data_IF_238508047524
#
_entry.id   IF_238508047524
#
_cell.length_a   1.000
_cell.length_b   1.000
_cell.length_c   1.000
_cell.angle_alpha   90.00
_cell.angle_beta   90.00
_cell.angle_gamma   90.00
#
_symmetry.space_group_name_H-M   'P 1'
#
loop_
_entity.id
_entity.type
_entity.pdbx_description
1 polymer ?
#
# COMPACT_ATOMS: atom_id res chain seq x y z
N UNK A 1 0.55 -19.45 10.46
CA UNK A 1 -0.14 -18.11 11.35
C UNK A 1 1.59 -17.26 11.88
N UNK A 2 0.98 -16.00 11.56
CA UNK A 2 2.00 -14.95 12.38
C UNK A 2 2.45 -14.92 13.58
N UNK A 3 3.45 -15.00 14.33
CA UNK A 3 3.10 -14.63 15.51
C UNK A 3 3.81 -12.81 15.50
N UNK A 4 2.91 -12.65 16.55
CA UNK A 4 3.13 -11.04 16.69
C UNK A 4 3.82 -11.11 18.46
N UNK A 5 4.86 -10.64 18.71
CA UNK A 5 5.60 -10.25 19.92
C UNK A 5 5.75 -8.50 20.14
N UNK A 6 4.88 -7.91 20.62
CA UNK A 6 4.65 -6.43 20.93
C UNK A 6 4.43 -6.45 22.03
N UNK A 7 4.60 -7.30 22.86
CA UNK A 7 4.39 -6.54 24.30
C UNK A 7 5.28 -6.17 25.25
N UNK A 8 5.96 -4.85 26.32
CA UNK A 8 7.06 -4.84 26.89
C UNK A 8 7.73 -6.16 27.45
N UNK A 9 8.82 -6.90 27.23
CA UNK A 9 9.63 -7.67 28.69
C UNK A 9 8.66 -9.08 27.58
N UNK A 10 8.04 -9.10 27.06
CA UNK A 10 8.15 -10.36 26.25
C UNK A 10 9.39 -11.38 26.02
N UNK A 11 9.02 -12.51 25.75
CA UNK A 11 10.29 -13.20 25.24
C UNK A 11 10.49 -14.60 24.46
N UNK A 12 10.67 -15.53 23.70
CA UNK A 12 10.24 -16.07 22.88
C UNK A 12 11.91 -16.87 23.07
N UNK A 13 11.38 -18.30 23.24
CA UNK A 13 12.72 -18.97 23.71
C UNK A 13 12.24 -20.49 23.01
N UNK A 14 12.90 -21.47 22.59
CA UNK A 14 12.92 -23.26 22.03
C UNK A 14 12.86 -23.83 23.55
N UNK A 15 11.70 -24.64 23.04
CA UNK A 15 11.33 -25.37 24.73
C UNK A 15 10.41 -27.08 23.85
N UNK A 16 10.95 -28.03 24.53
CA UNK A 16 10.73 -29.10 23.73
C UNK A 16 10.11 -29.12 22.04
N UNK A 17 11.45 -28.57 21.20
CA UNK A 17 10.70 -28.08 19.61
C UNK A 17 9.55 -27.25 19.70
N UNK A 18 9.02 -26.64 20.86
CA UNK A 18 8.22 -25.67 20.07
C UNK A 18 8.89 -24.64 20.91
N UNK A 19 7.80 -23.25 19.98
CA UNK A 19 8.23 -21.98 20.51
C UNK A 19 7.43 -21.67 22.12
N UNK A 20 7.89 -21.38 22.98
CA UNK A 20 7.68 -21.08 24.26
C UNK A 20 7.74 -19.52 24.09
N UNK A 21 6.39 -18.96 24.44
CA UNK A 21 6.51 -17.40 24.60
C UNK A 21 5.76 -16.88 26.28
N UNK A 22 6.68 -16.64 26.41
CA UNK A 22 6.14 -15.89 27.58
C UNK A 22 6.11 -14.15 28.11
N UNK A 23 4.70 -13.65 28.75
CA UNK A 23 4.52 -12.06 29.13
C UNK A 23 3.99 -12.35 30.36
N UNK A 24 4.15 -10.82 30.90
CA UNK A 24 3.79 -10.79 32.16
C UNK A 24 3.46 -12.52 33.40
N UNK A 25 4.20 -13.25 33.25
CA UNK A 25 3.95 -14.60 34.13
C UNK A 25 2.84 -15.69 33.36
N UNK A 26 2.48 -15.14 32.25
CA UNK A 26 1.87 -16.17 31.31
C UNK A 26 3.05 -16.45 30.06
N UNK A 27 2.47 -18.44 30.18
CA UNK A 27 3.30 -19.27 28.72
C UNK A 27 2.35 -19.66 27.79
N UNK A 28 2.60 -19.56 27.04
CA UNK A 28 2.10 -20.48 25.55
C UNK A 28 3.22 -21.33 24.81
N UNK A 29 2.91 -22.17 24.34
CA UNK A 29 3.58 -23.41 23.41
C UNK A 29 3.09 -22.97 22.27
N UNK A 30 3.87 -22.69 21.31
CA UNK A 30 3.08 -22.91 19.63
C UNK A 30 4.11 -23.84 19.22
N UNK A 31 3.59 -24.86 18.03
CA UNK A 31 4.21 -25.67 17.20
C UNK A 31 4.62 -24.78 16.22
N UNK A 32 5.97 -24.92 15.85
CA UNK A 32 6.57 -24.14 14.63
C UNK A 32 5.72 -24.43 12.89
N UNK A 33 5.00 -25.64 13.04
CA UNK A 33 4.43 -25.89 11.92
C UNK A 33 3.14 -25.22 11.62
N UNK A 34 2.84 -24.15 13.06
CA UNK A 34 1.51 -23.76 12.34
C UNK A 34 1.77 -22.12 12.31
N UNK A 35 3.47 -21.67 12.47
CA UNK A 35 4.37 -20.67 12.61
C UNK A 35 4.51 -20.16 11.08
N UNK A 36 3.78 -19.19 10.63
CA UNK A 36 4.63 -18.94 8.95
C UNK A 36 5.60 -17.65 9.39
N UNK A 37 5.65 -16.69 10.11
CA UNK A 37 6.89 -15.83 10.38
C UNK A 37 6.69 -15.47 11.79
N UNK A 38 7.76 -14.49 12.50
CA UNK A 38 7.74 -14.21 13.95
C UNK A 38 7.89 -12.88 13.20
N UNK A 39 6.79 -11.90 14.43
CA UNK A 39 7.52 -10.50 13.79
C UNK A 39 7.50 -10.00 15.34
N UNK A 40 8.56 -9.37 15.56
CA UNK A 40 9.07 -7.98 16.56
C UNK A 40 9.51 -6.78 16.51
N UNK A 41 8.20 -6.28 17.63
CA UNK A 41 7.70 -5.09 17.73
C UNK A 41 8.28 -4.00 18.71
N UNK A 42 8.62 -4.44 19.72
CA UNK A 42 9.03 -4.10 20.99
C UNK A 42 10.19 -4.36 21.61
N UNK A 43 10.71 -4.02 23.03
CA UNK A 43 11.46 -4.40 23.34
C UNK A 43 11.23 -5.84 24.05
N UNK A 44 11.27 -7.14 23.45
CA UNK A 44 11.42 -8.76 23.39
C UNK A 44 12.68 -9.36 23.30
N UNK A 45 12.76 -10.23 24.07
CA UNK A 45 14.13 -11.33 24.17
C UNK A 45 13.71 -12.35 22.76
N UNK A 46 14.11 -12.64 22.36
CA UNK A 46 14.39 -14.11 21.26
C UNK A 46 16.07 -14.51 21.67
N UNK A 47 15.94 -15.97 22.18
CA UNK A 47 17.08 -16.80 22.31
C UNK A 47 17.31 -16.91 21.43
N UNK A 48 18.67 -17.59 21.10
CA UNK A 48 19.00 -18.29 20.10
C UNK A 48 18.88 -19.47 19.74
N UNK A 49 18.15 -20.10 20.35
CA UNK A 49 17.55 -21.57 19.51
C UNK A 49 16.43 -21.42 19.86
N UNK A 50 15.66 -20.57 19.79
CA UNK A 50 14.35 -19.93 18.71
C UNK A 50 14.36 -19.63 17.37
N UNK A 51 15.23 -18.47 17.20
CA UNK A 51 15.94 -18.41 16.61
C UNK A 51 16.35 -19.67 15.63
N UNK A 52 17.26 -20.42 15.97
CA UNK A 52 17.62 -21.93 15.03
C UNK A 52 16.61 -22.32 14.65
N UNK A 53 15.36 -22.71 15.67
CA UNK A 53 14.07 -23.23 15.16
C UNK A 53 13.20 -23.11 14.05
N UNK A 54 13.14 -21.45 14.60
CA UNK A 54 12.64 -20.75 13.36
C UNK A 54 13.41 -20.70 12.05
N UNK A 55 14.75 -20.98 11.97
CA UNK A 55 15.53 -21.47 10.62
C UNK A 55 15.45 -22.80 9.97
N UNK A 56 14.85 -23.80 11.13
CA UNK A 56 15.01 -25.47 10.71
C UNK A 56 13.45 -25.54 9.97
N UNK A 57 12.36 -24.53 10.82
CA UNK A 57 10.99 -24.37 9.88
C UNK A 57 10.91 -23.75 8.95
N UNK A 58 11.87 -22.78 8.16
CA UNK A 58 11.67 -21.89 6.97
C UNK A 58 10.72 -20.74 7.94
N UNK A 59 10.61 -20.18 9.15
CA UNK A 59 10.01 -19.40 9.91
C UNK A 59 10.80 -18.06 9.73
N UNK A 60 10.65 -17.15 8.55
CA UNK A 60 11.21 -15.83 8.76
C UNK A 60 11.19 -14.61 10.36
N UNK A 61 12.24 -14.02 10.46
CA UNK A 61 12.07 -13.30 11.64
C UNK A 61 11.95 -12.02 11.31
N UNK A 62 11.10 -10.71 11.53
CA UNK A 62 11.45 -9.55 11.36
C UNK A 62 10.76 -8.72 12.56
N UNK A 63 12.09 -7.56 12.69
CA UNK A 63 12.06 -6.56 13.57
C UNK A 63 12.13 -5.45 13.17
N UNK A 64 10.94 -4.87 13.93
CA UNK A 64 10.25 -3.93 13.52
C UNK A 64 10.43 -2.40 14.74
N UNK A 65 10.98 -1.45 14.64
CA UNK A 65 11.05 -0.36 15.50
C UNK A 65 10.08 -0.04 16.15
N UNK A 66 10.12 1.46 17.27
CA UNK A 66 8.60 1.72 17.56
C UNK A 66 6.80 2.33 16.92
N UNK A 67 7.83 2.29 15.61
CA UNK A 67 7.28 3.21 14.57
C UNK A 67 6.46 1.72 13.63
N UNK A 68 7.19 1.06 13.28
CA UNK A 68 6.72 0.23 12.91
C UNK A 68 7.56 -0.71 11.63
N UNK A 69 8.20 0.24 11.36
CA UNK A 69 9.82 0.34 10.13
C UNK A 69 10.51 -1.24 10.63
N UNK A 70 11.11 -1.98 9.35
CA UNK A 70 11.78 -3.10 9.56
C UNK A 70 13.24 -2.28 9.74
N UNK A 71 14.09 -3.27 11.19
CA UNK A 71 15.63 -2.59 11.01
C UNK A 71 16.23 -3.67 11.21
N UNK A 72 15.47 -4.80 11.02
CA UNK A 72 16.44 -6.30 10.89
C UNK A 72 15.48 -6.97 10.15
N UNK A 73 16.28 -8.08 10.06
CA UNK A 73 15.53 -9.40 9.84
C UNK A 73 16.34 -10.70 10.06
N UNK A 74 15.88 -11.87 10.52
CA UNK A 74 17.00 -13.09 10.56
C UNK A 74 15.74 -14.27 9.87
N UNK A 75 16.33 -14.56 8.42
CA UNK A 75 15.84 -15.21 7.75
C UNK A 75 16.54 -16.65 7.77
N UNK A 76 15.67 -17.31 6.92
CA UNK A 76 16.50 -19.01 6.57
C UNK A 76 17.59 -19.13 5.64
N UNK A 77 18.96 -19.87 6.01
CA UNK A 77 19.85 -19.66 5.41
C UNK A 77 20.27 -20.34 3.79
N UNK A 78 19.14 -21.10 3.87
CA UNK A 78 18.97 -22.63 3.32
C UNK A 78 18.33 -22.01 1.50
N UNK A 79 18.34 -22.20 0.47
CA UNK A 79 17.84 -21.94 -0.89
C UNK A 79 15.89 -22.07 -0.54
N UNK A 80 15.39 -21.07 -0.87
CA UNK A 80 14.20 -20.89 -0.69
C UNK A 80 13.03 -20.37 -1.26
N UNK A 81 11.74 -20.03 -0.99
CA UNK A 81 10.74 -19.60 -1.49
C UNK A 81 11.43 -17.95 -1.85
N UNK A 82 11.76 -17.29 -0.67
CA UNK A 82 11.84 -15.94 -0.85
C UNK A 82 13.31 -15.93 -1.90
N UNK A 83 14.44 -16.43 -2.11
CA UNK A 83 15.11 -16.82 -3.06
C UNK A 83 14.46 -16.82 -4.40
N UNK A 84 13.59 -17.88 -4.63
CA UNK A 84 12.87 -18.02 -5.82
C UNK A 84 11.94 -16.56 -6.22
N UNK A 85 11.51 -16.12 -5.34
CA UNK A 85 10.56 -14.96 -5.34
C UNK A 85 11.25 -13.76 -5.95
N UNK A 86 12.57 -13.67 -5.31
CA UNK A 86 13.36 -12.22 -5.52
C UNK A 86 14.05 -12.31 -7.10
N UNK A 87 14.44 -14.30 -7.34
CA UNK A 87 14.86 -14.51 -8.62
C UNK A 87 13.95 -13.79 -10.17
N UNK A 88 12.41 -14.35 -9.30
CA UNK A 88 11.23 -14.26 -10.12
C UNK A 88 11.07 -12.76 -10.55
N UNK A 89 11.71 -11.77 -9.40
CA UNK A 89 11.24 -10.10 -9.48
C UNK A 89 12.04 -9.82 -10.74
N UNK A 90 13.52 -10.23 -10.55
CA UNK A 90 14.50 -9.88 -11.59
C UNK A 90 13.94 -10.12 -12.85
N UNK A 91 13.49 -11.44 -13.19
CA UNK A 91 13.33 -11.75 -14.17
C UNK A 91 12.24 -10.98 -14.83
N UNK A 92 10.73 -10.43 -14.05
CA UNK A 92 9.91 -10.07 -14.37
C UNK A 92 10.38 -7.93 -15.01
N UNK A 93 11.43 -8.11 -14.78
CA UNK A 93 12.05 -6.59 -15.43
C UNK A 93 12.17 -6.82 -16.97
N UNK A 94 12.18 -7.94 -17.46
CA UNK A 94 12.15 -8.64 -19.31
C UNK A 94 11.02 -9.44 -19.73
N UNK A 95 10.28 -9.94 -19.05
CA UNK A 95 9.43 -10.40 -19.04
C UNK A 95 7.67 -9.82 -19.13
N UNK A 96 6.57 -10.55 -19.97
CA UNK A 96 5.76 -10.24 -19.80
C UNK A 96 4.91 -9.74 -18.58
N UNK A 97 5.16 -10.60 -17.67
CA UNK A 97 4.24 -10.29 -16.49
C UNK A 97 4.84 -9.29 -15.40
N UNK A 98 5.95 -8.88 -15.89
CA UNK A 98 6.27 -7.37 -15.09
C UNK A 98 5.67 -6.30 -15.94
N UNK A 99 5.41 -6.25 -17.44
CA UNK A 99 4.72 -5.52 -18.26
C UNK A 99 3.15 -5.63 -17.68
N UNK A 100 2.57 -6.63 -17.55
CA UNK A 100 1.41 -6.70 -16.97
C UNK A 100 1.02 -6.41 -15.47
N UNK A 101 1.97 -6.48 -14.65
CA UNK A 101 1.58 -6.58 -13.16
C UNK A 101 1.50 -5.06 -13.19
N UNK A 102 2.49 -3.95 -13.94
CA UNK A 102 2.69 -2.56 -14.34
C UNK A 102 1.69 -2.08 -14.27
N UNK A 103 0.71 -2.41 -15.91
CA UNK A 103 -0.33 -2.05 -16.36
C UNK A 103 -1.35 -2.59 -15.74
N UNK A 104 -1.75 -3.45 -14.39
CA UNK A 104 -2.75 -3.62 -13.40
C UNK A 104 -2.73 -2.65 -11.95
N UNK A 105 -0.77 -2.41 -11.55
CA UNK A 105 -1.02 -1.25 -10.63
C UNK A 105 -1.49 0.08 -11.35
N UNK A 106 -1.24 0.64 -12.21
CA UNK A 106 -1.49 2.11 -13.18
C UNK A 106 -2.91 1.99 -12.67
N UNK A 107 -3.68 1.13 -13.76
CA UNK A 107 -5.04 1.19 -13.71
C UNK A 107 -6.18 0.70 -12.71
N UNK A 108 -5.64 0.29 -11.49
CA UNK A 108 -6.01 0.42 -10.40
C UNK A 108 -5.93 1.47 -9.74
N UNK A 109 -5.16 1.96 -9.98
CA UNK A 109 -4.67 3.36 -9.32
C UNK A 109 -5.96 4.23 -9.87
N UNK A 110 -5.85 4.03 -11.11
CA UNK A 110 -7.17 5.61 -11.77
C UNK A 110 -8.37 4.41 -11.51
N UNK A 111 -8.82 3.40 -11.51
CA UNK A 111 -9.61 2.85 -11.46
C UNK A 111 -10.33 3.11 -9.68
N UNK A 112 -9.45 2.96 -8.74
CA UNK A 112 -9.91 3.48 -7.12
C UNK A 112 -10.24 4.86 -7.04
N UNK A 113 -9.31 6.01 -8.08
CA UNK A 113 -9.06 7.24 -8.20
C UNK A 113 -10.51 8.11 -8.67
N UNK A 114 -11.21 7.37 -9.90
CA UNK A 114 -12.10 7.11 -10.68
C UNK A 114 -13.66 6.89 -9.73
N UNK A 115 -13.66 5.69 -9.07
CA UNK A 115 -14.57 5.42 -8.28
C UNK A 115 -15.21 6.34 -7.21
N UNK A 116 -13.66 7.19 -6.69
CA UNK A 116 -14.28 7.70 -5.32
C UNK A 116 -14.35 9.05 -5.92
N UNK A 117 -14.20 9.48 -6.73
CA UNK A 117 -14.62 10.90 -7.61
C UNK A 117 -16.09 10.63 -7.62
N UNK A 118 -16.68 9.46 -8.33
CA UNK A 118 -17.95 9.18 -8.49
C UNK A 118 -18.95 9.07 -7.26
N UNK A 119 -18.15 8.53 -6.22
CA UNK A 119 -18.75 8.48 -5.08
C UNK A 119 -19.06 9.89 -4.50
N UNK A 120 -17.81 10.95 -4.82
CA UNK A 120 -18.12 12.12 -3.94
C UNK A 120 -18.96 13.18 -4.90
N UNK A 121 -19.35 13.07 -6.35
CA UNK A 121 -20.19 13.71 -6.71
C UNK A 121 -21.69 13.41 -6.58
N UNK A 122 -21.77 11.94 -6.03
CA UNK A 122 -23.21 11.09 -6.01
C UNK A 122 -23.73 11.55 -4.55
N UNK A 123 -23.17 12.34 -3.55
CA UNK A 123 -22.84 13.04 -2.78
C UNK A 123 -23.00 14.47 -2.43
N UNK A 124 -23.33 15.10 -3.47
CA UNK A 124 -23.05 16.70 -3.56
C UNK A 124 -24.06 17.30 -4.19
N UNK A 125 -24.25 18.15 -4.97
CA UNK A 125 -25.28 19.05 -5.21
C UNK A 125 -24.27 19.66 -6.09
N UNK A 126 -23.98 18.92 -7.12
CA UNK A 126 -23.18 19.74 -8.38
C UNK A 126 -23.30 19.07 -9.12
N UNK A 127 -23.45 19.51 -10.33
CA UNK A 127 -23.83 18.85 -12.13
C UNK A 127 -22.52 18.17 -12.37
N UNK A 128 -22.80 16.57 -12.15
CA UNK A 128 -21.87 15.35 -12.80
C UNK A 128 -21.18 15.79 -14.31
N UNK A 129 -22.36 16.52 -15.11
CA UNK A 129 -21.63 16.66 -16.73
C UNK A 129 -20.37 17.50 -16.44
N UNK A 130 -20.31 18.34 -15.59
CA UNK A 130 -19.36 19.58 -15.55
C UNK A 130 -18.52 18.46 -15.03
N UNK A 131 -17.97 17.44 -14.90
CA UNK A 131 -16.67 16.70 -14.17
C UNK A 131 -16.37 15.37 -15.58
N UNK A 132 -17.63 15.21 -16.56
CA UNK A 132 -17.12 14.32 -17.54
C UNK A 132 -16.45 14.04 -18.59
N UNK A 133 -15.77 15.18 -18.84
CA UNK A 133 -14.83 15.13 -19.96
C UNK A 133 -13.42 15.02 -19.20
N UNK A 134 -13.05 15.26 -17.66
CA UNK A 134 -12.52 14.90 -16.83
C UNK A 134 -12.08 13.48 -16.50
N UNK A 135 -13.39 13.01 -16.20
CA UNK A 135 -13.34 11.74 -16.06
C UNK A 135 -13.58 10.39 -17.25
N UNK A 136 -13.75 11.08 -18.70
CA UNK A 136 -13.19 10.66 -19.72
C UNK A 136 -11.79 10.33 -20.02
N UNK A 137 -10.90 11.35 -19.88
CA UNK A 137 -9.63 11.62 -19.79
C UNK A 137 -9.03 10.40 -18.68
N UNK A 138 -9.51 10.32 -17.79
CA UNK A 138 -8.91 9.38 -16.86
C UNK A 138 -9.22 7.56 -17.39
N UNK A 139 -10.65 7.34 -17.71
CA UNK A 139 -10.39 5.95 -18.50
C UNK A 139 -9.76 6.04 -19.46
N UNK A 140 -9.69 7.11 -20.54
CA UNK A 140 -8.64 6.95 -22.00
C UNK A 140 -7.31 6.63 -21.58
N UNK A 141 -6.87 7.35 -20.15
CA UNK A 141 -5.65 7.28 -20.11
C UNK A 141 -5.44 5.16 -19.26
N UNK A 142 -6.42 4.86 -18.69
CA UNK A 142 -6.39 3.70 -18.67
C UNK A 142 -6.51 2.49 -19.59
N UNK A 143 -7.57 2.61 -20.53
CA UNK A 143 -7.34 2.02 -21.85
C UNK A 143 -6.23 1.75 -22.76
N UNK A 144 -5.62 3.31 -22.70
CA UNK A 144 -4.39 3.24 -22.95
C UNK A 144 -3.34 2.42 -22.23
N UNK A 145 -3.01 2.58 -21.11
CA UNK A 145 -2.14 1.90 -20.58
C UNK A 145 -2.56 0.52 -20.70
N UNK A 146 -4.09 -0.42 -20.48
CA UNK A 146 -4.13 -1.82 -20.99
C UNK A 146 -3.73 -1.82 -22.35
N UNK A 147 -3.94 -1.06 -23.49
CA UNK A 147 -3.47 -1.65 -24.55
C UNK A 147 -2.24 -1.62 -25.02
N UNK A 148 -1.82 -0.89 -24.72
CA UNK A 148 0.08 -0.52 -24.66
C UNK A 148 1.07 -2.29 -25.22
N UNK A 149 1.27 -2.09 -26.45
CA UNK A 149 2.21 -3.23 -26.41
C UNK A 149 3.73 -3.30 -26.83
N UNK A 150 4.82 -3.34 -26.35
CA UNK A 150 6.16 -3.26 -26.34
C UNK A 150 6.66 -3.68 -24.69
N UNK A 151 8.07 -3.49 -24.33
CA UNK A 151 8.31 -3.49 -23.20
C UNK A 151 8.21 -2.76 -22.35
N UNK A 152 8.76 -3.01 -21.15
CA UNK A 152 8.55 -2.31 -19.62
C UNK A 152 9.46 -0.97 -19.79
N UNK A 153 10.41 -1.31 -20.31
CA UNK A 153 11.89 -0.20 -21.24
C UNK A 153 10.96 1.05 -21.65
N UNK A 154 10.29 0.25 -22.67
CA UNK A 154 10.04 1.22 -24.28
C UNK A 154 8.57 1.91 -23.55
N UNK A 155 7.90 1.41 -22.84
CA UNK A 155 6.71 1.43 -22.34
C UNK A 155 7.00 2.93 -21.22
N UNK A 156 7.86 2.88 -20.61
CA UNK A 156 8.03 3.47 -18.93
C UNK A 156 7.53 4.89 -18.75
N UNK A 157 8.16 5.57 -20.31
CA UNK A 157 7.79 6.69 -19.99
C UNK A 157 6.52 7.16 -20.56
N UNK A 158 5.76 6.62 -21.40
CA UNK A 158 4.11 6.55 -21.84
C UNK A 158 3.21 6.13 -20.25
N UNK A 159 3.33 5.24 -19.54
CA UNK A 159 3.13 4.69 -18.36
C UNK A 159 3.54 5.83 -16.95
N UNK A 160 3.93 6.75 -17.18
CA UNK A 160 4.00 7.90 -16.27
C UNK A 160 3.79 8.96 -16.94
N UNK A 161 3.19 8.81 -17.87
CA UNK A 161 3.26 10.24 -19.14
C UNK A 161 0.84 9.84 -18.89
N UNK A 162 0.82 8.78 -19.16
CA UNK A 162 -0.73 8.47 -18.95
C UNK A 162 -1.41 8.72 -17.26
N UNK A 163 -0.32 7.75 -16.31
CA UNK A 163 -0.93 8.29 -14.92
C UNK A 163 -0.76 9.20 -14.49
N UNK A 164 0.23 10.42 -15.21
CA UNK A 164 0.55 11.54 -14.75
C UNK A 164 -0.96 12.68 -15.17
N UNK A 165 -1.43 12.53 -16.56
CA UNK A 165 -2.44 12.86 -16.66
C UNK A 165 -3.94 12.98 -16.07
N UNK A 166 -4.12 10.90 -15.98
CA UNK A 166 -4.92 10.77 -15.16
C UNK A 166 -5.38 11.37 -13.74
N UNK A 167 -4.20 11.51 -13.40
CA UNK A 167 -3.83 11.95 -11.48
C UNK A 167 -3.68 13.77 -11.50
N UNK A 168 -3.86 14.39 -13.02
CA UNK A 168 -3.45 15.64 -13.18
C UNK A 168 -5.48 15.78 -12.84
N UNK A 169 -6.08 15.13 -13.82
CA UNK A 169 -7.63 14.78 -14.26
C UNK A 169 -8.01 14.45 -12.69
N UNK A 170 -7.65 13.95 -12.06
CA UNK A 170 -8.33 13.44 -10.46
C UNK A 170 -8.49 14.58 -9.81
N UNK A 171 -6.96 14.88 -9.46
CA UNK A 171 -6.91 16.08 -8.47
C UNK A 171 -7.13 17.37 -8.89
N UNK A 172 -7.46 17.71 -10.13
CA UNK A 172 -8.23 18.69 -10.84
C UNK A 172 -9.93 18.96 -9.90
N UNK A 173 -10.56 17.48 -9.56
CA UNK A 173 -11.82 17.60 -9.93
C UNK A 173 -11.70 17.73 -8.16
N UNK A 174 -10.76 17.00 -7.47
CA UNK A 174 -10.65 17.10 -5.70
C UNK A 174 -10.63 18.49 -5.55
N UNK A 175 -9.73 19.39 -6.01
CA UNK A 175 -9.58 20.87 -6.27
C UNK A 175 -11.07 21.71 -6.36
N UNK A 176 -11.45 21.50 -7.10
CA UNK A 176 -13.86 22.08 -7.48
C UNK A 176 -14.17 21.38 -6.42
N UNK A 177 -13.87 19.97 -5.88
CA UNK A 177 -14.46 19.67 -4.70
C UNK A 177 -14.92 19.96 -3.31
N UNK A 178 -13.24 20.47 -2.89
CA UNK A 178 -13.06 20.87 -1.66
C UNK A 178 -13.55 22.47 -1.41
N UNK A 179 -13.99 22.22 -0.33
CA UNK A 179 -14.24 23.88 0.81
C UNK A 179 -13.24 25.15 -0.07
N UNK A 180 -13.64 26.11 -0.44
CA UNK A 180 -13.06 27.26 -1.22
C UNK A 180 -11.85 28.00 -0.71
N UNK A 181 -12.23 27.53 1.49
CA UNK A 181 -10.84 28.29 2.35
C UNK A 181 -9.60 27.12 2.20
N UNK A 182 -9.98 26.27 1.31
CA UNK A 182 -8.60 24.98 1.19
C UNK A 182 -8.07 24.38 -0.35
N UNK A 183 -8.54 25.25 -0.87
CA UNK A 183 -8.52 25.51 -2.38
C UNK A 183 -6.83 25.25 -2.54
N UNK A 184 -6.59 24.37 -3.62
CA UNK A 184 -5.36 23.89 -4.17
C UNK A 184 -5.73 23.75 -6.04
N UNK A 185 -3.99 24.45 -6.20
CA UNK A 185 -3.89 24.23 -7.94
C UNK A 185 -3.95 22.90 -8.09
N UNK A 186 -2.80 21.75 -7.41
CA UNK A 186 -3.13 20.71 -7.99
C UNK A 186 -1.98 19.58 -7.06
N UNK A 187 -1.65 18.49 -7.49
CA UNK A 187 -0.46 17.60 -6.45
C UNK A 187 0.55 18.85 -6.18
N UNK A 188 1.52 18.72 -5.22
CA UNK A 188 2.54 18.86 -4.94
C UNK A 188 3.51 18.64 -3.92
N UNK A 189 4.51 18.33 -3.77
CA UNK A 189 5.45 17.20 -2.85
C UNK A 189 6.39 17.55 -2.35
N UNK A 190 7.68 18.43 -3.04
CA UNK A 190 8.31 19.01 -2.26
C UNK A 190 8.95 20.64 -2.78
N UNK A 191 8.30 21.19 -1.55
CA UNK A 191 8.19 21.25 -0.54
C UNK A 191 6.11 21.02 -0.71
N UNK A 192 5.56 20.82 0.02
CA UNK A 192 3.87 20.59 -0.27
C UNK A 192 3.71 22.72 -0.07
N UNK A 193 2.56 22.99 -1.61
CA UNK A 193 1.89 24.18 -1.39
C UNK A 193 0.97 24.69 -0.50
N UNK A 194 0.63 23.43 -0.05
CA UNK A 194 -0.44 23.77 0.60
C UNK A 194 -1.22 22.91 1.95
N UNK A 195 -1.86 23.27 2.68
CA UNK A 195 -2.66 22.33 4.06
C UNK A 195 -2.94 20.85 3.43
N UNK A 196 -3.32 20.74 2.35
CA UNK A 196 -4.30 19.05 1.68
C UNK A 196 -2.93 18.67 1.17
N UNK A 197 -1.62 19.13 0.54
CA UNK A 197 -0.84 18.45 -0.40
C UNK A 197 -0.12 18.08 1.25
N UNK A 198 -0.04 19.13 2.23
CA UNK A 198 0.86 18.63 3.69
C UNK A 198 0.33 16.83 4.27
N UNK A 199 -0.93 16.99 4.38
CA UNK A 199 -1.40 16.04 4.92
C UNK A 199 -1.51 14.95 4.07
N UNK A 200 -1.37 15.15 2.74
CA UNK A 200 -1.37 14.00 1.87
C UNK A 200 -0.02 13.30 1.66
N UNK A 201 0.98 13.91 1.75
CA UNK A 201 2.51 13.60 1.89
C UNK A 201 2.53 13.09 3.02
N UNK A 202 2.56 13.57 3.91
CA UNK A 202 2.39 12.74 5.54
C UNK A 202 1.64 11.54 5.40
N UNK A 203 0.22 11.48 4.97
CA UNK A 203 -0.75 10.38 4.82
C UNK A 203 0.87 9.10 4.13
N UNK A 204 0.89 9.61 2.93
CA UNK A 204 1.45 8.99 1.86
C UNK A 204 2.89 8.06 2.56
N UNK A 205 3.54 8.87 3.15
CA UNK A 205 5.05 8.41 4.38
C UNK A 205 4.57 7.84 5.00
N UNK A 206 3.39 7.24 5.75
CA UNK A 206 2.55 6.82 6.54
C UNK A 206 2.48 5.44 6.08
N UNK A 207 1.79 5.21 4.80
CA UNK A 207 1.40 3.84 3.87
C UNK A 207 2.56 3.54 3.00
N UNK A 208 4.02 4.44 2.62
CA UNK A 208 4.92 3.61 2.52
C UNK A 208 5.85 2.45 3.09
N UNK A 209 5.81 3.06 4.36
CA UNK A 209 6.36 1.90 5.55
C UNK A 209 5.45 1.08 5.93
N UNK A 210 3.92 0.89 5.41
CA UNK A 210 3.07 -0.06 5.42
C UNK A 210 3.53 -1.43 4.21
N UNK A 211 3.42 -0.37 3.28
CA UNK A 211 3.60 -1.48 1.84
C UNK A 211 5.13 -2.19 2.02
N UNK A 212 5.86 -1.15 2.44
CA UNK A 212 7.17 -1.88 2.79
C UNK A 212 7.54 -2.77 3.41
N UNK A 213 6.63 -3.05 4.37
CA UNK A 213 6.57 -3.99 5.93
C UNK A 213 6.26 -5.24 4.65
N UNK A 214 4.87 -4.64 4.22
CA UNK A 214 4.08 -5.96 3.37
C UNK A 214 4.74 -6.58 2.13
N UNK A 215 5.89 -5.91 1.63
CA UNK A 215 6.61 -6.18 0.62
C UNK A 215 7.81 -7.68 1.28
N UNK A 216 8.39 -7.02 1.99
CA UNK A 216 9.60 -7.80 3.09
C UNK A 216 9.22 -8.99 3.89
N UNK A 217 7.79 -9.21 4.21
CA UNK A 217 7.17 -10.14 5.00
C UNK A 217 7.03 -11.27 3.69
N UNK A 218 6.50 -10.91 2.51
CA UNK A 218 6.26 -11.76 1.46
C UNK A 218 7.08 -12.27 1.07
N UNK A 219 8.87 -12.00 1.35
CA UNK A 219 9.57 -12.38 0.74
C UNK A 219 9.87 -11.37 -0.68
N UNK A 220 9.13 -10.44 -0.85
CA UNK A 220 9.43 -9.67 -2.46
C UNK A 220 10.54 -8.23 -1.81
N UNK A 221 11.36 -8.06 -2.64
CA UNK A 221 12.08 -7.14 -2.61
C UNK A 221 12.11 -5.90 -2.78
N UNK A 222 11.71 -4.78 -1.74
CA UNK A 222 11.46 -3.78 -1.90
C UNK A 222 12.48 -2.91 -2.92
N UNK A 223 13.27 -3.08 -3.61
CA UNK A 223 14.60 -2.45 -4.10
C UNK A 223 14.37 -2.59 -5.49
N UNK A 224 13.57 -3.92 -6.37
CA UNK A 224 13.48 -4.44 -7.30
C UNK A 224 12.61 -4.01 -7.76
N UNK A 225 12.63 -2.65 -8.75
CA UNK A 225 10.88 -2.07 -8.87
C UNK A 225 11.00 -1.98 -10.51
N UNK A 226 10.05 -2.06 -10.80
CA UNK A 226 9.75 -2.55 -12.42
C UNK A 226 9.03 -1.33 -13.44
N UNK A 227 8.57 0.11 -12.90
CA UNK A 227 8.55 0.95 -12.98
C UNK A 227 8.89 2.26 -12.78
N UNK A 228 9.19 2.12 -11.67
CA UNK A 228 10.04 3.39 -10.89
C UNK A 228 11.86 2.82 -10.79
N UNK A 229 12.57 2.37 -11.90
CA UNK A 229 13.61 2.58 -11.97
C UNK A 229 14.68 3.29 -12.04
N UNK A 230 15.79 3.05 -11.47
CA UNK A 230 17.22 3.92 -11.35
C UNK A 230 17.39 5.25 -10.52
N UNK A 231 17.26 4.57 -8.94
CA UNK A 231 18.10 5.69 -8.32
C UNK A 231 18.58 4.99 -7.49
N UNK A 232 20.08 4.75 -7.01
CA UNK A 232 21.00 4.18 -5.63
C UNK A 232 19.67 4.09 -4.38
N UNK A 233 19.84 3.26 -4.12
CA UNK A 233 18.97 2.84 -2.45
C UNK A 233 17.46 3.88 -2.43
N UNK A 234 16.58 3.72 -3.50
CA UNK A 234 15.56 3.77 -3.84
C UNK A 234 14.43 2.78 -3.84
N UNK A 235 13.80 2.45 -2.60
CA UNK A 235 12.86 1.13 -2.70
C UNK A 235 11.93 1.51 -3.41
N UNK A 236 12.11 1.72 -4.78
CA UNK A 236 10.92 1.44 -6.05
C UNK A 236 10.16 0.43 -6.69
N UNK A 237 10.20 -0.46 -6.14
CA UNK A 237 9.11 -1.80 -5.98
C UNK A 237 8.12 -1.31 -5.15
N UNK A 238 8.44 -0.53 -3.76
CA UNK A 238 7.50 0.05 -2.80
C UNK A 238 6.68 1.03 -3.73
N UNK A 239 7.28 1.99 -4.65
CA UNK A 239 6.68 2.68 -5.53
C UNK A 239 5.68 2.54 -6.21
N UNK A 240 5.88 1.32 -7.09
CA UNK A 240 5.43 0.20 -7.86
C UNK A 240 4.03 -0.22 -7.35
N UNK A 241 4.49 -0.52 -6.20
CA UNK A 241 3.20 -1.62 -4.91
C UNK A 241 2.21 -0.71 -4.35
N UNK A 242 2.57 0.51 -4.16
CA UNK A 242 1.27 1.46 -3.30
C UNK A 242 0.55 1.95 -4.08
N UNK A 243 0.67 2.20 -5.62
CA UNK A 243 -0.54 2.62 -6.88
C UNK A 243 -1.61 2.56 -6.12
N UNK A 244 -2.08 1.25 -6.46
CA UNK A 244 -3.69 1.12 -5.89
C UNK A 244 -4.37 1.50 -4.62
N UNK A 245 -3.19 1.46 -3.75
CA UNK A 245 -3.79 1.89 -1.86
C UNK A 245 -2.73 3.30 -1.66
N UNK A 246 -2.82 4.44 -2.57
CA UNK A 246 -2.76 5.36 -2.70
C UNK A 246 -4.52 6.17 -2.00
N UNK A 247 -5.26 5.75 -2.11
CA UNK A 247 -6.78 5.99 -1.91
C UNK A 247 -7.14 5.65 -0.32
N UNK A 248 -6.71 4.65 0.06
CA UNK A 248 -6.29 4.90 1.60
C UNK A 248 -5.88 5.98 2.47
N UNK A 249 -5.47 6.96 1.63
CA UNK A 249 -4.93 8.58 2.32
C UNK A 249 -6.10 9.44 1.56
N UNK A 250 -5.83 9.49 0.32
CA UNK A 250 -6.97 10.61 -0.19
C UNK A 250 -8.56 10.78 0.42
N UNK A 251 -8.94 9.37 0.51
CA UNK A 251 -10.31 9.39 1.08
C UNK A 251 -10.23 9.93 2.26
N UNK A 252 -9.30 9.76 3.32
CA UNK A 252 -9.49 10.34 4.65
C UNK A 252 -9.39 11.95 5.05
N UNK A 253 -7.80 12.13 4.14
CA UNK A 253 -7.27 13.38 4.02
C UNK A 253 -8.73 14.44 3.39
N UNK A 254 -9.28 14.07 2.03
CA UNK A 254 -10.22 14.95 1.45
C UNK A 254 -11.39 14.96 2.44
N UNK A 255 -11.84 13.92 3.50
CA UNK A 255 -13.10 13.88 4.50
C UNK A 255 -12.74 14.98 5.77
N UNK A 256 -11.63 15.24 6.08
CA UNK A 256 -10.70 15.97 6.90
C UNK A 256 -11.35 17.61 6.67
N UNK A 257 -10.98 17.93 5.66
CA UNK A 257 -11.60 19.32 4.96
C UNK A 257 -13.25 19.06 4.61
N UNK A 258 -13.36 18.72 3.89
CA UNK A 258 -14.47 18.49 3.54
C UNK A 258 -15.91 18.64 4.67
N UNK A 259 -15.14 18.45 6.05
CA UNK A 259 -15.95 18.61 7.44
C UNK A 259 -15.48 19.53 7.82
N UNK A 260 -14.65 20.30 7.12
CA UNK A 260 -14.34 21.30 8.72
C UNK A 260 -13.97 20.99 9.68
N UNK A 261 -12.78 19.73 9.63
CA UNK A 261 -11.90 19.24 10.67
C UNK A 261 -10.41 19.91 10.74
N UNK A 262 -10.26 20.71 9.33
CA UNK A 262 -8.64 21.10 9.54
C UNK A 262 -8.74 22.12 10.47
N UNK A 263 -7.75 23.08 11.10
CA UNK A 263 -7.33 23.89 11.47
C UNK A 263 -5.82 24.37 11.24
N UNK A 264 -5.86 25.61 11.52
CA UNK A 264 -4.77 26.79 10.22
C UNK A 264 -3.49 26.12 11.23
N UNK A 265 -3.45 25.74 13.02
CA UNK A 265 -2.71 25.27 13.40
C UNK A 265 -1.72 23.99 12.85
N UNK A 266 -2.24 22.92 12.63
CA UNK A 266 -1.69 21.98 11.98
C UNK A 266 -0.83 22.18 11.00
N UNK A 267 -0.48 23.45 10.30
CA UNK A 267 0.38 23.58 9.93
C UNK A 267 1.20 24.62 9.79
N UNK A 268 2.72 24.53 9.38
CA UNK A 268 3.22 25.90 9.71
C UNK A 268 4.02 26.39 8.26
N UNK A 269 4.51 27.56 8.22
CA UNK A 269 5.32 28.14 6.68
C UNK A 269 6.66 27.70 6.71
N UNK A 270 7.15 26.83 5.82
CA UNK A 270 8.49 27.03 5.24
C UNK A 270 8.87 27.41 4.13
N UNK A 271 9.99 27.62 3.85
CA UNK A 271 10.40 28.26 2.79
C UNK A 271 9.88 27.82 1.22
N UNK A 272 9.14 28.33 0.24
CA UNK A 272 8.31 27.96 -0.69
C UNK A 272 7.41 26.78 -0.31
N UNK A 273 7.07 26.96 0.72
CA UNK A 273 5.96 25.84 0.97
C UNK A 273 5.36 26.00 2.22
N UNK A 274 4.87 24.66 2.87
CA UNK A 274 4.01 24.50 4.24
C UNK A 274 4.87 22.83 4.62
N UNK A 275 4.24 22.52 5.97
CA UNK A 275 4.78 21.56 6.84
C UNK A 275 3.95 20.96 7.34
N UNK A 276 3.43 19.91 7.75
CA UNK A 276 2.83 19.51 9.16
C UNK A 276 3.33 19.98 10.13
N UNK A 277 3.13 20.32 11.84
CA UNK A 277 3.14 20.79 12.52
C UNK A 277 3.18 19.44 13.55
N UNK A 278 3.57 19.24 14.61
CA UNK A 278 3.36 18.10 15.38
C UNK A 278 2.02 17.84 15.98
N UNK A 279 1.13 18.92 16.36
CA UNK A 279 -0.07 19.14 16.55
C UNK A 279 -0.98 18.20 15.67
N UNK A 280 -0.83 18.94 13.83
CA UNK A 280 -1.58 18.45 12.69
C UNK A 280 -0.89 16.97 12.70
N UNK A 281 0.17 16.30 13.18
CA UNK A 281 0.62 14.80 12.67
C UNK A 281 -0.49 14.06 13.87
N UNK A 282 -0.22 14.42 14.86
CA UNK A 282 -1.05 14.27 16.27
C UNK A 282 -2.58 14.07 16.00
N UNK A 283 -3.07 14.77 14.85
CA UNK A 283 -4.35 14.55 14.61
C UNK A 283 -4.59 14.21 13.62
N UNK A 284 -3.67 14.11 12.66
CA UNK A 284 -3.60 13.37 11.49
C UNK A 284 -3.78 11.52 11.00
N UNK A 285 -2.58 11.13 12.25
CA UNK A 285 -2.11 9.69 12.27
C UNK A 285 -3.66 8.74 12.63
N UNK A 286 -3.86 8.94 14.03
CA UNK A 286 -5.10 8.42 14.81
C UNK A 286 -5.93 8.31 13.07
N UNK A 287 -6.66 9.23 12.73
CA UNK A 287 -7.37 9.25 11.59
C UNK A 287 -7.31 8.49 10.31
N UNK A 288 -5.68 8.09 10.41
CA UNK A 288 -5.23 7.48 9.03
C UNK A 288 -5.60 6.30 9.74
N UNK A 289 -5.14 5.67 10.68
CA UNK A 289 -4.76 4.50 11.19
C UNK A 289 -6.59 3.77 11.80
N UNK A 290 -7.45 4.34 11.85
CA UNK A 290 -8.82 4.50 12.05
C UNK A 290 -9.63 3.74 10.78
N UNK A 291 -9.21 4.49 10.04
CA UNK A 291 -9.67 4.27 8.32
C UNK A 291 -9.15 2.69 8.23
N UNK A 292 -7.80 3.01 8.37
CA UNK A 292 -6.86 1.65 7.82
C UNK A 292 -7.37 0.20 8.63
N UNK A 293 -8.06 0.61 9.97
CA UNK A 293 -9.01 -0.62 10.89
C UNK A 293 -9.98 -0.77 10.60
N UNK A 294 -10.82 -0.35 9.29
CA UNK A 294 -11.93 -0.34 9.03
C UNK A 294 -11.95 -1.60 8.29
N UNK A 295 -13.04 -2.43 8.59
CA UNK A 295 -13.31 -3.97 8.06
C UNK A 295 -14.13 -4.11 6.90
N UNK A 296 -13.38 -4.73 5.78
CA UNK A 296 -13.93 -5.32 4.55
C UNK A 296 -14.03 -6.29 4.36
N UNK A 297 -14.41 -6.76 3.63
CA UNK A 297 -14.46 -8.11 2.83
C UNK A 297 -13.53 -8.18 1.64
N UNK A 298 -12.42 -9.35 2.22
CA UNK A 298 -11.25 -9.39 0.98
C UNK A 298 -10.83 -10.68 1.30
N UNK A 299 -10.52 -10.90 -0.38
CA UNK A 299 -9.91 -12.66 -0.04
C UNK A 299 -10.84 -13.60 0.59
N UNK A 300 -12.61 -13.13 0.80
CA UNK A 300 -13.83 -14.25 0.63
C UNK A 300 -13.57 -14.26 2.72
N UNK A 301 -12.56 -13.42 2.89
CA UNK A 301 -12.43 -13.07 4.65
C UNK A 301 -12.56 -11.41 5.41
N UNK A 302 -12.82 -11.35 6.16
CA UNK A 302 -13.51 -9.73 6.44
C UNK A 302 -11.90 -9.73 7.88
N UNK A 303 -10.71 -8.28 6.76
CA UNK A 303 -10.10 -8.04 7.13
C UNK A 303 -9.74 -6.77 7.27
N UNK A 304 -8.75 -6.05 8.08
CA UNK A 304 -8.89 -4.27 8.24
C UNK A 304 -8.05 -4.26 6.43
N UNK A 305 -8.92 -2.96 6.15
CA UNK A 305 -8.07 -2.33 4.86
C UNK A 305 -6.64 -2.05 5.00
N UNK A 306 -5.90 -2.14 5.75
CA UNK A 306 -4.38 -2.07 5.57
C UNK A 306 -3.76 -3.28 5.57
N UNK A 307 -4.39 -4.58 6.17
CA UNK A 307 -4.22 -5.63 5.62
C UNK A 307 -4.37 -6.44 4.08
N UNK A 308 -5.06 -5.77 3.15
CA UNK A 308 -5.26 -6.23 1.53
C UNK A 308 -3.94 -5.79 1.18
N UNK A 309 -3.09 -5.12 1.66
CA UNK A 309 -1.69 -4.63 0.66
C UNK A 309 -0.73 -5.93 1.45
N UNK A 310 -1.16 -6.43 2.16
CA UNK A 310 -0.31 -7.45 2.79
C UNK A 310 -0.67 -9.04 2.18
N UNK A 311 -2.20 -9.18 2.22
CA UNK A 311 -2.70 -10.31 1.75
C UNK A 311 -1.92 -10.01 0.33
N UNK A 312 -2.51 -9.13 -0.80
CA UNK A 312 -1.65 -8.73 -2.28
C UNK A 312 -0.29 -9.30 -2.07
N UNK A 313 0.41 -8.62 -1.34
CA UNK A 313 1.93 -8.84 -1.52
C UNK A 313 2.44 -10.15 -1.37
N UNK A 314 1.51 -11.44 -0.43
CA UNK A 314 1.70 -13.01 -0.14
C UNK A 314 1.26 -13.27 -1.68
N UNK A 315 -0.14 -12.84 -2.07
CA UNK A 315 -0.71 -13.11 -3.39
C UNK A 315 0.15 -13.31 -4.28
N UNK A 316 0.63 -12.04 -4.82
CA UNK A 316 1.77 -11.96 -5.64
C UNK A 316 2.70 -12.91 -5.71
N UNK A 317 3.22 -12.66 -4.43
CA UNK A 317 4.88 -13.37 -3.97
C UNK A 317 4.58 -15.29 -4.50
N UNK A 318 3.26 -15.57 -4.77
CA UNK A 318 3.03 -16.65 -4.61
C UNK A 318 2.93 -17.05 -5.77
N UNK A 319 1.74 -15.96 -6.77
CA UNK A 319 1.89 -16.18 -8.22
C UNK A 319 2.75 -16.02 -8.61
N UNK A 320 3.78 -15.28 -8.62
CA UNK A 320 5.21 -14.96 -9.89
C UNK A 320 5.32 -16.32 -9.20
N UNK A 321 6.00 -17.44 -8.37
CA UNK A 321 6.74 -18.88 -8.25
C UNK A 321 5.27 -19.63 -9.11
N UNK A 322 4.53 -19.65 -9.69
CA UNK A 322 3.59 -20.39 -9.88
C UNK A 322 2.78 -21.43 -8.95
N UNK A 323 3.07 -20.93 -7.34
CA UNK A 323 1.73 -21.68 -6.66
C UNK A 323 0.44 -21.31 -6.06
N UNK A 324 -0.03 -19.93 -7.08
CA UNK A 324 -1.16 -19.45 -6.92
C UNK A 324 -1.29 -18.92 -8.63
N UNK A 325 -2.77 -19.33 -8.93
CA UNK A 325 -2.92 -18.72 -10.49
C UNK A 325 -3.28 -17.56 -10.73
N UNK A 326 -3.80 -16.88 -9.67
CA UNK A 326 -4.01 -15.66 -9.96
C UNK A 326 -3.71 -14.83 -8.55
N UNK A 327 -3.21 -13.35 -8.55
CA UNK A 327 -2.69 -12.65 -7.57
C UNK A 327 -3.76 -11.66 -7.08
N UNK A 328 -4.61 -11.33 -7.29
CA UNK A 328 -5.83 -10.32 -7.50
C UNK A 328 -6.93 -11.11 -7.24
N UNK A 329 -7.31 -10.64 -6.01
CA UNK A 329 -8.63 -10.47 -5.36
C UNK A 329 -9.65 -10.48 -6.52
N UNK A 330 -10.71 -11.69 -6.51
CA UNK A 330 -11.90 -11.68 -7.90
C UNK A 330 -12.76 -10.50 -7.62
N UNK A 331 -12.77 -9.71 -5.87
CA UNK A 331 -13.99 -8.60 -6.77
C UNK A 331 -12.83 -7.50 -6.58
N UNK A 332 -11.55 -7.54 -7.06
CA UNK A 332 -11.03 -6.50 -6.87
C UNK A 332 -11.15 -6.63 -8.94
N UNK A 333 -10.35 -8.09 -9.57
CA UNK A 333 -10.50 -8.14 -10.63
C UNK A 333 -12.07 -7.78 -11.52
N UNK A 334 -13.00 -8.16 -11.12
CA UNK A 334 -14.12 -7.92 -11.26
C UNK A 334 -14.29 -6.52 -11.62
N UNK A 335 -14.42 -5.77 -10.51
CA UNK A 335 -14.02 -4.28 -11.10
C UNK A 335 -13.36 -3.73 -11.79
N UNK A 336 -12.24 -3.86 -12.16
CA UNK A 336 -11.34 -3.80 -12.99
C UNK A 336 -11.56 -3.98 -14.66
N UNK A 337 -11.95 -4.98 -14.93
CA UNK A 337 -13.26 -5.68 -16.03
C UNK A 337 -14.52 -4.30 -16.18
N UNK A 338 -14.80 -4.50 -15.37
CA UNK A 338 -16.01 -3.47 -15.61
C UNK A 338 -15.51 -2.24 -15.30
N UNK A 339 -14.39 -1.44 -15.07
CA UNK A 339 -14.13 -0.39 -15.40
C UNK A 339 -13.08 -0.07 -17.05
N UNK A 340 -12.80 -1.22 -17.39
CA UNK A 340 -12.52 -1.45 -18.74
C UNK A 340 -13.33 -1.57 -19.78
N UNK A 341 -14.92 -2.33 -19.29
CA UNK A 341 -15.38 -3.01 -21.06
C UNK A 341 -16.69 -1.47 -20.80
N UNK A 342 -16.83 -0.56 -19.70
CA UNK A 342 -17.90 -0.09 -19.69
C UNK A 342 -19.31 -0.34 -19.71
N UNK A 343 -19.39 -1.51 -18.88
CA UNK A 343 -20.66 -1.66 -18.56
C UNK A 343 -20.92 -0.83 -17.13
N UNK A 344 -21.41 -0.09 -17.24
CA UNK A 344 -21.96 0.94 -15.97
C UNK A 344 -23.01 0.09 -15.33
N UNK A 345 -22.70 -0.88 -14.88
CA UNK A 345 -23.30 -1.78 -13.41
C UNK A 345 -22.98 -0.88 -12.70
N UNK A 346 -23.33 0.37 -12.07
CA UNK A 346 -23.67 1.06 -10.73
C UNK A 346 -23.30 -0.07 -9.49
N UNK A 347 -22.08 0.29 -8.75
CA UNK A 347 -21.47 -0.69 -7.64
C UNK A 347 -22.93 -0.53 -6.39
N UNK A 348 -24.02 -0.76 -6.68
CA UNK A 348 -24.84 -1.28 -5.37
C UNK A 348 -23.49 -1.89 -4.72
N UNK A 349 -23.76 -1.20 -3.13
CA UNK A 349 -23.04 -1.32 -2.19
C UNK A 349 -22.41 -3.00 -2.05
N UNK A 350 -21.56 -3.36 -1.63
CA UNK A 350 -21.26 -4.39 -0.59
C UNK A 350 -19.71 -3.77 0.29
#
# INVERSE_FOLDING_TARGET
MELYLNTYGSWLKKKDEMFELGVEGKKVKLSPLKISSIVISNAALVSTDAIGLAMEHNIDIVFLDKYGDPYGRVWFPKIGSTVTIRRRQLEMLNDDMGLKFIKERVVLKIMNQYRFIKKLLSKRDVDPQSFQAKLDSMRDSALKVMEAEGTLDDLSGSFMGWEGTASKSYFSILATLIPEAHKFSGRSYRPAKDAFNAMLNYGYGILYSKVERALVIAGLDPYIGLLHCDNYNKKSFVFDFIEPYRILIDEPVFYIFSRHKFEPGFIEPIHKGVVLTTEGKKFLAPLILEHFDTKIRYHNKNRKRIDMIRSDAHAFANFIINRRKSYLDSGVATRLDNFLNANDIEDEEE
#
